data_IF_344783085585
#
_entry.id   IF_344783085585
#
_cell.length_a   1.000
_cell.length_b   1.000
_cell.length_c   1.000
_cell.angle_alpha   90.00
_cell.angle_beta   90.00
_cell.angle_gamma   90.00
#
_symmetry.space_group_name_H-M   'P 1'
#
loop_
_entity.id
_entity.type
_entity.pdbx_description
1 polymer ?
#
# COMPACT_ATOMS: atom_id res chain seq x y z
N UNK A 1 -61.27 -22.12 11.36
CA UNK A 1 -59.80 -21.55 11.51
C UNK A 1 -58.89 -22.47 11.23
N UNK A 2 -57.95 -22.32 10.92
CA UNK A 2 -56.27 -22.69 10.54
C UNK A 2 -56.12 -22.14 9.21
N UNK A 3 -55.66 -21.31 8.62
CA UNK A 3 -55.22 -20.43 7.83
C UNK A 3 -53.91 -19.16 8.20
N UNK A 4 -52.68 -19.57 8.27
CA UNK A 4 -52.20 -18.15 8.74
C UNK A 4 -50.67 -18.46 9.24
N UNK A 5 -50.02 -19.91 9.09
CA UNK A 5 -48.71 -20.27 9.35
C UNK A 5 -48.24 -20.53 8.53
N UNK A 6 -48.39 -20.37 6.78
CA UNK A 6 -46.98 -20.80 5.89
C UNK A 6 -46.73 -19.04 5.48
N UNK A 7 -47.35 -18.08 5.30
CA UNK A 7 -47.20 -17.01 4.77
C UNK A 7 -45.67 -16.03 6.34
N UNK A 8 -46.01 -16.17 7.54
CA UNK A 8 -45.10 -16.15 8.62
C UNK A 8 -43.43 -16.71 8.50
N UNK A 9 -44.26 -18.21 7.56
CA UNK A 9 -42.46 -18.74 7.78
C UNK A 9 -41.61 -18.54 6.66
N UNK A 10 -42.05 -18.25 5.44
CA UNK A 10 -41.44 -17.55 4.25
C UNK A 10 -41.09 -16.47 4.56
N UNK A 11 -41.48 -15.47 4.98
CA UNK A 11 -41.47 -14.06 5.47
C UNK A 11 -40.06 -13.84 6.10
N UNK A 12 -40.17 -14.49 7.18
CA UNK A 12 -38.72 -14.83 8.14
C UNK A 12 -37.77 -15.67 7.74
N UNK A 13 -37.83 -16.92 6.07
CA UNK A 13 -36.55 -17.02 5.92
C UNK A 13 -36.41 -16.36 4.99
N UNK A 14 -37.10 -15.21 4.52
CA UNK A 14 -36.81 -14.11 3.60
C UNK A 14 -35.49 -13.24 4.10
N UNK A 15 -36.46 -12.61 5.28
CA UNK A 15 -35.45 -11.60 6.44
C UNK A 15 -34.08 -12.09 6.54
N UNK A 16 -34.03 -13.77 6.88
CA UNK A 16 -32.61 -14.35 7.40
C UNK A 16 -31.84 -14.39 6.12
N UNK A 17 -32.31 -14.48 4.49
CA UNK A 17 -31.40 -14.64 3.91
C UNK A 17 -31.16 -13.23 3.23
N UNK A 18 -31.71 -12.21 3.54
CA UNK A 18 -31.36 -10.55 3.33
C UNK A 18 -30.50 -9.79 4.44
N UNK A 19 -30.27 -10.70 5.81
CA UNK A 19 -29.30 -9.92 6.61
C UNK A 19 -28.23 -11.07 6.61
N UNK A 20 -28.03 -12.18 5.59
CA UNK A 20 -26.57 -12.98 5.60
C UNK A 20 -26.32 -11.62 4.08
N UNK A 21 -26.51 -11.58 3.62
CA UNK A 21 -25.94 -11.01 2.08
C UNK A 21 -25.51 -9.28 2.78
N UNK A 22 -25.49 -8.96 3.70
CA UNK A 22 -25.22 -7.32 3.98
C UNK A 22 -23.95 -7.57 4.22
N UNK A 23 -23.38 -8.82 5.48
CA UNK A 23 -22.53 -8.19 5.86
C UNK A 23 -20.78 -8.97 5.48
N UNK A 24 -20.77 -8.82 4.08
CA UNK A 24 -19.85 -9.45 3.21
C UNK A 24 -18.53 -8.21 2.96
N UNK A 25 -19.06 -6.92 3.17
CA UNK A 25 -18.04 -5.68 3.41
C UNK A 25 -16.85 -5.89 3.73
N UNK A 26 -16.20 -6.23 4.12
CA UNK A 26 -14.39 -6.22 4.66
C UNK A 26 -13.78 -5.60 4.38
N UNK A 27 -13.99 -4.00 4.02
CA UNK A 27 -12.69 -3.22 3.70
C UNK A 27 -11.70 -3.40 4.28
N UNK A 28 -10.51 -3.74 3.35
CA UNK A 28 -9.61 -3.91 3.16
C UNK A 28 -8.27 -2.76 4.04
N UNK A 29 -7.62 -2.82 5.26
CA UNK A 29 -7.09 -1.73 5.45
C UNK A 29 -5.87 -1.16 5.01
N UNK A 30 -5.97 0.01 4.87
CA UNK A 30 -5.08 1.19 4.26
C UNK A 30 -3.77 1.20 5.23
N UNK A 31 -2.71 1.08 4.23
CA UNK A 31 -1.48 0.69 4.86
C UNK A 31 -0.55 2.27 4.97
N UNK A 32 -0.19 2.84 5.44
CA UNK A 32 0.59 3.67 5.27
C UNK A 32 2.32 3.91 5.26
N UNK A 33 3.02 4.31 4.47
CA UNK A 33 4.22 4.27 3.88
C UNK A 33 5.08 4.19 5.42
N UNK A 34 5.27 4.80 6.35
CA UNK A 34 5.62 5.38 7.27
C UNK A 34 5.57 4.10 8.46
N UNK A 35 4.76 3.06 8.20
CA UNK A 35 4.58 2.22 8.56
C UNK A 35 5.74 0.46 8.01
N UNK A 36 5.71 0.84 7.06
CA UNK A 36 6.90 -0.52 6.32
C UNK A 36 8.28 0.34 6.34
N UNK A 37 8.43 1.47 6.87
CA UNK A 37 9.62 2.21 7.32
C UNK A 37 10.09 2.01 8.75
N UNK A 38 11.68 1.50 8.83
CA UNK A 38 11.97 1.34 10.19
C UNK A 38 12.33 2.36 10.88
N UNK A 39 12.28 2.32 11.82
CA UNK A 39 11.95 3.88 13.08
C UNK A 39 13.40 4.66 13.16
N UNK A 40 14.47 3.82 12.67
CA UNK A 40 16.10 4.44 12.53
C UNK A 40 16.43 4.93 10.86
N UNK A 41 15.66 4.38 9.83
CA UNK A 41 15.53 5.43 8.80
C UNK A 41 14.67 6.68 8.88
N UNK A 42 13.40 6.51 9.40
CA UNK A 42 13.07 7.94 9.31
C UNK A 42 13.78 8.76 10.12
N UNK A 43 14.55 8.43 11.50
CA UNK A 43 15.07 9.29 12.34
C UNK A 43 16.77 10.12 11.21
N UNK A 44 17.56 8.90 10.55
CA UNK A 44 18.03 9.67 9.54
C UNK A 44 18.18 10.38 8.49
N UNK A 45 16.40 10.25 8.18
CA UNK A 45 16.32 11.33 6.99
C UNK A 45 15.69 12.63 7.27
N UNK A 46 15.18 12.43 8.54
CA UNK A 46 14.46 13.56 9.19
C UNK A 46 16.14 14.18 9.68
N UNK A 47 17.38 13.86 10.25
CA UNK A 47 18.54 14.60 10.46
C UNK A 47 19.90 14.69 8.97
N UNK A 48 19.09 14.21 8.06
CA UNK A 48 19.90 14.51 6.78
C UNK A 48 19.59 16.27 6.79
N UNK A 49 20.72 17.06 5.82
CA UNK A 49 21.13 18.20 6.06
C UNK A 49 20.44 18.89 4.62
N UNK A 50 20.23 19.59 4.90
CA UNK A 50 19.69 20.39 2.94
C UNK A 50 20.45 19.87 2.06
N UNK A 51 19.94 19.62 1.10
CA UNK A 51 21.08 19.33 -0.36
C UNK A 51 21.11 20.84 -1.25
N UNK A 52 22.21 21.21 -0.80
CA UNK A 52 23.18 22.15 -1.63
C UNK A 52 22.54 22.18 -3.26
N UNK A 53 21.73 22.81 -3.91
CA UNK A 53 21.75 22.65 -5.76
C UNK A 53 22.30 23.41 -6.36
N UNK A 54 24.14 24.29 -5.67
CA UNK A 54 24.84 24.84 -6.85
C UNK A 54 25.85 23.98 -7.26
N UNK A 55 26.09 23.01 -6.88
CA UNK A 55 27.16 21.93 -7.03
C UNK A 55 26.95 21.29 -8.10
N UNK A 56 27.95 20.90 -9.30
CA UNK A 56 28.19 20.49 -10.08
C UNK A 56 28.14 18.79 -10.40
N UNK A 57 28.06 18.12 -9.00
CA UNK A 57 28.30 16.96 -8.54
C UNK A 57 26.99 16.36 -8.55
N UNK A 58 26.98 14.48 -8.80
CA UNK A 58 25.78 13.64 -7.63
C UNK A 58 25.52 14.24 -6.09
N UNK A 59 23.94 14.06 -6.16
CA UNK A 59 24.32 14.14 -4.81
C UNK A 59 24.41 13.11 -3.99
N UNK A 60 25.34 13.05 -3.05
CA UNK A 60 25.85 11.88 -2.10
C UNK A 60 25.21 12.08 -0.69
N UNK A 61 24.47 10.72 -0.69
CA UNK A 61 23.66 10.17 0.11
C UNK A 61 24.02 9.86 1.18
N UNK A 62 24.16 9.35 2.24
CA UNK A 62 24.92 8.15 3.41
C UNK A 62 24.37 7.37 2.96
N UNK A 63 25.40 5.89 3.28
CA UNK A 63 24.83 4.79 2.67
C UNK A 63 24.65 4.26 3.67
N UNK A 64 23.86 4.54 4.70
CA UNK A 64 22.98 4.18 5.44
C UNK A 64 21.71 4.47 5.70
N UNK A 65 21.63 5.44 4.68
CA UNK A 65 19.91 5.35 4.10
C UNK A 65 19.67 4.16 3.02
N UNK A 66 20.76 3.56 2.77
CA UNK A 66 20.87 2.25 1.59
C UNK A 66 20.46 0.80 2.21
N UNK A 67 20.22 1.00 3.41
CA UNK A 67 20.64 -0.53 3.89
C UNK A 67 19.83 -1.80 3.76
N UNK A 68 18.19 -1.26 2.96
CA UNK A 68 17.44 -2.35 2.34
C UNK A 68 16.60 -2.65 4.04
N UNK A 69 16.42 -2.58 5.00
CA UNK A 69 16.18 -2.73 6.12
C UNK A 69 14.79 -2.56 5.98
N UNK A 70 13.58 -3.45 7.30
CA UNK A 70 12.39 -4.00 6.82
C UNK A 70 12.23 -3.68 7.73
N UNK A 71 10.12 -3.67 7.99
CA UNK A 71 9.65 -3.89 9.59
C UNK A 71 9.38 -5.02 9.40
N UNK A 72 10.08 -6.51 10.48
CA UNK A 72 9.44 -7.82 9.79
C UNK A 72 8.30 -7.49 10.70
N UNK A 73 7.17 -6.87 11.27
CA UNK A 73 5.90 -7.67 12.02
C UNK A 73 4.74 -6.64 10.71
N UNK A 74 5.89 -6.24 9.68
CA UNK A 74 4.83 -5.91 8.41
C UNK A 74 5.07 -7.13 7.54
N UNK A 75 5.17 -8.14 7.43
CA UNK A 75 5.53 -9.53 6.84
C UNK A 75 4.15 -10.03 6.75
N UNK A 76 3.77 -10.25 5.57
CA UNK A 76 2.44 -11.10 5.21
C UNK A 76 0.92 -10.21 6.06
N UNK A 77 1.22 -8.76 5.94
CA UNK A 77 0.04 -7.73 6.11
C UNK A 77 -0.78 -7.88 5.23
N UNK A 78 -2.04 -8.35 5.05
CA UNK A 78 -2.81 -7.66 4.11
C UNK A 78 -3.67 -6.11 4.36
N UNK A 79 -2.95 -5.40 3.22
CA UNK A 79 -3.57 -4.36 3.27
C UNK A 79 -3.76 -3.78 1.71
N UNK A 80 -3.90 -2.71 1.71
CA UNK A 80 -4.24 -1.38 0.43
C UNK A 80 -3.06 -0.41 0.71
N UNK A 81 -2.16 -0.20 -0.34
CA UNK A 81 -1.50 0.90 -0.01
C UNK A 81 -1.22 1.78 -1.53
N UNK A 82 -1.52 3.40 -0.89
CA UNK A 82 -1.21 4.04 -1.96
C UNK A 82 0.04 4.23 -2.66
N UNK A 83 -0.19 4.45 -3.91
CA UNK A 83 1.55 4.66 -4.61
C UNK A 83 1.96 4.78 -6.33
N UNK A 84 2.62 4.97 -6.54
CA UNK A 84 3.01 5.56 -8.04
C UNK A 84 3.83 3.74 -8.56
N UNK A 85 3.51 4.00 -9.68
CA UNK A 85 3.65 2.66 -10.52
C UNK A 85 5.28 2.97 -11.65
N UNK A 86 6.48 2.24 -11.17
CA UNK A 86 7.85 2.68 -11.93
C UNK A 86 8.04 1.27 -12.57
N UNK A 87 7.49 1.05 -13.84
CA UNK A 87 7.89 -0.02 -14.70
C UNK A 87 9.06 -0.68 -14.55
N UNK A 88 9.53 -1.94 -14.68
CA UNK A 88 11.00 -2.49 -14.99
C UNK A 88 10.68 -3.64 -15.62
N UNK A 89 9.20 -4.36 -16.29
CA UNK A 89 8.97 -5.00 -17.62
C UNK A 89 8.03 -4.89 -18.18
N UNK A 90 7.74 -4.79 -19.13
CA UNK A 90 6.65 -5.06 -19.98
C UNK A 90 6.76 -5.97 -20.98
N UNK A 91 5.46 -6.25 -21.37
CA UNK A 91 5.36 -7.39 -22.52
C UNK A 91 5.27 -6.28 -24.02
N UNK A 92 5.09 -7.51 -25.22
CA UNK A 92 5.29 -5.82 -26.13
C UNK A 92 4.02 -4.98 -26.39
N UNK A 93 2.98 -5.58 -25.58
CA UNK A 93 1.45 -4.61 -26.07
C UNK A 93 1.47 -3.86 -24.53
N UNK A 94 2.83 -3.65 -24.33
CA UNK A 94 3.08 -2.50 -23.14
C UNK A 94 2.15 -2.69 -21.48
N UNK A 95 1.64 -4.22 -21.58
CA UNK A 95 1.43 -4.74 -20.23
C UNK A 95 2.87 -4.91 -19.07
N UNK A 96 2.56 -4.54 -18.07
CA UNK A 96 3.31 -4.23 -16.82
C UNK A 96 3.45 -5.79 -16.22
N UNK A 97 4.87 -6.03 -16.10
CA UNK A 97 4.93 -7.61 -15.49
C UNK A 97 5.53 -7.38 -14.24
N UNK A 98 6.62 -6.07 -13.86
CA UNK A 98 7.37 -6.15 -12.88
C UNK A 98 7.21 -4.67 -12.65
N UNK A 99 7.40 -4.16 -11.56
CA UNK A 99 7.33 -2.62 -10.92
C UNK A 99 7.57 -2.62 -9.48
N UNK A 100 8.24 -1.19 -9.62
CA UNK A 100 8.37 -0.67 -8.05
C UNK A 100 6.70 0.11 -7.85
N UNK A 101 6.50 0.19 -6.40
CA UNK A 101 5.21 0.63 -6.15
C UNK A 101 6.24 1.99 -5.06
N UNK A 102 6.35 3.06 -5.44
CA UNK A 102 6.57 4.12 -4.81
C UNK A 102 5.93 5.33 -4.38
N UNK A 103 6.70 6.06 -2.83
CA UNK A 103 4.98 6.57 -2.53
C UNK A 103 5.06 8.04 -2.84
N UNK A 104 5.70 8.44 -4.00
CA UNK A 104 5.65 9.60 -4.83
C UNK A 104 6.25 9.93 -6.09
N UNK A 105 5.80 10.66 -7.02
CA UNK A 105 5.73 10.96 -8.11
C UNK A 105 7.28 10.92 -8.94
N UNK A 106 8.15 10.48 -9.77
CA UNK A 106 9.37 10.86 -9.96
C UNK A 106 9.85 10.44 -9.40
N UNK A 107 10.23 9.42 -8.27
CA UNK A 107 11.11 8.15 -7.83
C UNK A 107 11.70 7.96 -9.02
N UNK A 108 13.49 7.57 -9.01
CA UNK A 108 13.94 7.25 -9.71
C UNK A 108 14.21 7.55 -11.18
N UNK A 109 13.71 8.70 -11.13
CA UNK A 109 13.89 9.53 -12.38
C UNK A 109 14.01 10.83 -12.79
N UNK A 110 13.46 11.51 -12.00
CA UNK A 110 13.56 13.07 -12.16
C UNK A 110 14.05 13.21 -10.41
N UNK A 111 13.95 12.79 -9.26
CA UNK A 111 15.26 12.75 -8.00
C UNK A 111 15.55 11.54 -7.61
N UNK A 112 16.40 11.41 -6.22
CA UNK A 112 17.13 9.83 -6.07
C UNK A 112 15.78 8.67 -5.72
N UNK A 113 16.57 7.73 -5.83
CA UNK A 113 15.53 6.58 -5.14
C UNK A 113 15.23 6.86 -4.01
N UNK A 114 13.93 6.25 -3.53
CA UNK A 114 13.49 6.16 -1.97
C UNK A 114 14.36 5.44 -1.18
N UNK A 115 14.44 5.22 -0.21
CA UNK A 115 15.40 4.26 0.85
C UNK A 115 14.05 3.25 0.29
N UNK A 116 15.27 1.68 0.66
CA UNK A 116 14.31 0.08 -0.01
C UNK A 116 13.63 0.23 1.42
#
# INVERSE_FOLDING_TARGET
MVSGSRHRTGLLGLLLSLMVSGVAQADMRELDWLELMPAEDLALLESMPEIEHDGDGPVLLPDEIMTGRVVPEMGNVDGRIPGFVVPLKTTNDMRILEFFLVPYYGACIHVPPPPP
#
